data_IF_864150691622
#
_entry.id   IF_864150691622
#
_cell.length_a   1.000
_cell.length_b   1.000
_cell.length_c   1.000
_cell.angle_alpha   90.00
_cell.angle_beta   90.00
_cell.angle_gamma   90.00
#
_symmetry.space_group_name_H-M   'P 1'
#
loop_
_entity.id
_entity.type
_entity.pdbx_description
1 polymer ?
#
# COMPACT_ATOMS: atom_id res chain seq x y z
N UNK A 1 -11.50 -21.63 -14.54
CA UNK A 1 -12.61 -20.46 -15.03
C UNK A 1 -12.07 -19.70 -13.84
N UNK A 2 -11.28 -18.94 -14.79
CA UNK A 2 -10.78 -16.90 -13.96
C UNK A 2 -12.17 -16.30 -13.94
N UNK A 3 -12.41 -16.18 -12.66
CA UNK A 3 -13.41 -15.28 -12.26
C UNK A 3 -13.07 -13.92 -12.46
N UNK A 4 -14.21 -13.06 -13.16
CA UNK A 4 -13.94 -12.05 -13.47
C UNK A 4 -13.32 -10.90 -12.49
N UNK A 5 -12.73 -10.49 -12.37
CA UNK A 5 -11.95 -9.35 -11.21
C UNK A 5 -12.82 -7.73 -11.22
N UNK A 6 -13.87 -8.15 -10.51
CA UNK A 6 -14.25 -6.92 -10.02
C UNK A 6 -13.09 -5.94 -9.43
N UNK A 7 -13.20 -4.53 -10.24
CA UNK A 7 -11.60 -4.15 -9.73
C UNK A 7 -11.29 -4.08 -8.25
N UNK A 8 -9.90 -4.33 -7.99
CA UNK A 8 -9.30 -3.78 -7.35
C UNK A 8 -9.53 -2.52 -6.09
N UNK A 9 -9.96 -3.25 -4.68
CA UNK A 9 -10.15 -2.01 -4.23
C UNK A 9 -8.77 -1.44 -3.25
N UNK A 10 -8.00 -0.24 -3.67
CA UNK A 10 -6.80 0.34 -3.18
C UNK A 10 -7.09 1.51 -2.21
N UNK A 11 -6.10 1.55 -0.97
CA UNK A 11 -6.39 2.34 -0.51
C UNK A 11 -4.66 3.08 0.52
N UNK A 12 -5.07 4.31 0.80
CA UNK A 12 -3.50 4.41 1.48
C UNK A 12 -3.60 4.29 3.02
N UNK A 13 -3.48 3.93 3.58
CA UNK A 13 -3.20 3.49 5.26
C UNK A 13 -2.10 4.72 5.72
N UNK A 14 -2.76 5.57 6.39
CA UNK A 14 -1.70 7.12 6.84
C UNK A 14 -1.85 7.11 8.38
N UNK A 15 -1.21 8.06 9.11
CA UNK A 15 -1.54 8.90 10.18
C UNK A 15 -1.46 10.24 10.62
N UNK A 16 -1.34 10.84 11.55
CA UNK A 16 -1.06 11.94 11.57
C UNK A 16 0.50 12.43 11.99
N UNK A 17 1.04 10.99 12.23
CA UNK A 17 2.36 10.93 13.07
C UNK A 17 3.30 9.50 12.90
N UNK A 18 5.01 9.52 13.15
CA UNK A 18 5.12 8.40 12.98
C UNK A 18 4.70 7.59 14.45
N UNK A 19 4.68 6.22 14.48
CA UNK A 19 4.14 5.62 16.24
C UNK A 19 2.61 5.37 15.87
N UNK A 20 1.76 5.77 15.06
CA UNK A 20 0.54 5.53 15.43
C UNK A 20 -0.13 4.67 14.86
N UNK A 21 0.83 3.55 14.84
CA UNK A 21 -0.10 2.11 14.66
C UNK A 21 -0.55 1.86 12.98
N UNK A 22 0.28 2.87 12.46
CA UNK A 22 0.04 2.51 10.78
C UNK A 22 0.50 1.11 10.05
N UNK A 23 1.56 0.43 11.12
CA UNK A 23 2.13 -0.78 10.10
C UNK A 23 1.31 -1.80 10.89
N UNK A 24 0.97 -1.91 11.93
CA UNK A 24 -0.47 -2.83 12.96
C UNK A 24 -1.21 -3.08 11.96
N UNK A 25 -2.45 -1.70 11.99
CA UNK A 25 -3.46 -1.80 11.16
C UNK A 25 -2.92 -2.37 9.59
N UNK A 26 -1.93 -1.93 8.64
CA UNK A 26 -2.07 -2.46 7.77
C UNK A 26 -1.91 -3.75 7.82
N UNK A 27 -1.27 -4.68 8.24
CA UNK A 27 -0.59 -5.88 8.69
C UNK A 27 -1.99 -6.57 8.85
N UNK A 28 -2.83 -5.90 10.17
CA UNK A 28 -3.82 -6.99 10.55
C UNK A 28 -4.98 -6.53 9.11
N UNK A 29 -5.00 -5.81 8.51
CA UNK A 29 -5.96 -5.73 6.95
C UNK A 29 -5.28 -6.96 6.44
N UNK A 30 -4.26 -6.68 5.90
CA UNK A 30 -3.29 -7.64 4.91
C UNK A 30 -4.12 -8.97 4.90
N UNK A 31 -3.44 -9.34 6.74
CA UNK A 31 -3.35 -10.87 7.11
C UNK A 31 -5.28 -11.38 7.30
N UNK A 32 -5.87 -10.03 7.33
CA UNK A 32 -7.24 -10.64 7.76
C UNK A 32 -8.16 -10.87 6.03
N UNK A 33 -7.65 -10.18 5.22
CA UNK A 33 -7.93 -10.21 3.55
C UNK A 33 -7.72 -11.51 3.29
N UNK A 34 -6.17 -12.07 3.20
CA UNK A 34 -5.59 -13.23 3.22
C UNK A 34 -6.50 -14.31 3.69
N UNK A 35 -6.77 -14.20 4.55
CA UNK A 35 -7.51 -15.28 5.61
C UNK A 35 -9.06 -15.86 5.09
N UNK A 36 -9.47 -14.63 4.10
CA UNK A 36 -10.87 -14.59 3.33
C UNK A 36 -10.14 -15.38 2.41
N UNK A 37 -9.55 -15.72 1.79
CA UNK A 37 -8.97 -15.87 0.42
C UNK A 37 -8.75 -15.31 -0.48
N UNK A 38 -8.67 -14.26 -0.28
CA UNK A 38 -8.88 -12.69 -1.18
C UNK A 38 -6.91 -12.71 -1.58
N UNK A 39 -6.61 -12.07 -2.80
CA UNK A 39 -5.63 -11.74 -3.37
C UNK A 39 -4.95 -10.10 -3.12
N UNK A 40 -4.40 -10.12 -1.90
CA UNK A 40 -3.69 -8.77 -1.41
C UNK A 40 -2.55 -8.33 -1.87
N UNK A 41 -2.14 -7.23 -2.17
CA UNK A 41 -1.08 -6.72 -2.95
C UNK A 41 -0.48 -5.63 -1.71
N UNK A 42 0.59 -5.33 -1.39
CA UNK A 42 0.96 -4.68 -0.10
C UNK A 42 2.39 -3.90 -0.45
N UNK A 43 1.91 -2.34 -0.40
CA UNK A 43 3.22 -1.30 -0.34
C UNK A 43 3.71 -0.69 0.69
N UNK A 44 4.47 -0.27 0.50
CA UNK A 44 5.23 0.71 1.71
C UNK A 44 5.97 2.00 1.10
N UNK A 45 5.59 3.28 1.77
CA UNK A 45 5.82 4.33 1.53
C UNK A 45 7.18 4.75 2.40
N UNK A 46 8.25 5.39 1.83
CA UNK A 46 9.54 5.64 1.84
C UNK A 46 10.73 4.61 1.92
N UNK A 47 11.70 4.67 2.69
CA UNK A 47 13.12 4.26 2.53
C UNK A 47 12.91 3.14 3.79
N UNK A 48 12.01 2.15 4.04
CA UNK A 48 12.00 1.07 5.16
C UNK A 48 12.37 -0.06 4.61
N UNK A 49 13.10 -0.85 5.56
CA UNK A 49 13.56 -2.42 4.99
C UNK A 49 12.65 -3.14 6.24
N UNK A 50 12.16 -2.74 7.37
CA UNK A 50 11.88 -3.80 8.43
C UNK A 50 10.06 -4.05 7.86
N UNK A 51 9.70 -3.05 7.52
CA UNK A 51 8.03 -2.81 8.00
C UNK A 51 7.80 -3.61 6.34
N UNK A 52 8.59 -3.30 5.90
CA UNK A 52 7.71 -4.57 4.56
C UNK A 52 8.39 -6.35 4.49
N UNK A 53 8.63 -6.05 5.70
CA UNK A 53 9.12 -7.83 5.75
C UNK A 53 7.98 -8.31 6.57
N UNK A 54 7.41 -7.47 7.56
CA UNK A 54 6.19 -7.78 8.16
C UNK A 54 5.14 -7.90 7.64
N UNK A 55 4.61 -6.99 6.51
CA UNK A 55 3.61 -6.73 5.83
C UNK A 55 3.84 -7.89 4.62
N UNK A 56 4.47 -8.17 4.09
CA UNK A 56 4.84 -9.29 3.17
C UNK A 56 4.63 -10.93 4.29
N UNK A 57 4.80 -10.74 5.30
CA UNK A 57 4.73 -12.36 6.53
C UNK A 57 3.00 -12.16 6.13
N UNK A 58 2.31 -10.66 6.48
CA UNK A 58 0.90 -10.53 6.46
C UNK A 58 -0.11 -11.01 5.33
N UNK A 59 0.56 -10.50 4.10
CA UNK A 59 0.26 -10.30 2.78
C UNK A 59 0.36 -11.65 2.17
N UNK A 60 1.27 -12.30 2.64
CA UNK A 60 2.23 -13.33 1.85
C UNK A 60 2.49 -13.63 0.38
N UNK A 61 3.20 -12.06 0.36
CA UNK A 61 3.51 -11.60 -1.30
C UNK A 61 4.45 -10.69 -0.42
N UNK A 62 5.38 -10.56 -1.85
CA UNK A 62 7.03 -9.40 -1.48
C UNK A 62 5.81 -8.13 -1.32
N UNK A 63 6.22 -7.36 -0.74
CA UNK A 63 6.30 -5.90 -0.32
C UNK A 63 7.22 -4.95 -0.89
N UNK A 64 6.58 -3.75 -1.86
CA UNK A 64 7.79 -2.99 -2.44
C UNK A 64 7.39 -1.66 -2.13
N UNK A 65 8.64 -0.72 -2.16
CA UNK A 65 8.15 0.67 -2.05
C UNK A 65 7.73 1.22 -2.94
N UNK A 66 6.49 1.91 -2.83
CA UNK A 66 5.98 2.94 -3.74
C UNK A 66 6.02 4.39 -2.84
N UNK A 67 6.84 5.17 -3.73
CA UNK A 67 7.28 6.44 -3.10
C UNK A 67 8.08 7.25 -4.48
N UNK A 68 6.94 8.53 -4.62
CA UNK A 68 7.02 9.60 -5.32
C UNK A 68 8.46 9.95 -5.48
N UNK A 69 9.73 10.09 -4.57
CA UNK A 69 10.74 10.69 -4.91
C UNK A 69 11.87 9.19 -5.25
N UNK A 70 11.59 8.25 -4.51
CA UNK A 70 12.62 6.72 -4.47
C UNK A 70 12.12 5.99 -6.17
N UNK A 71 11.03 6.14 -6.21
CA UNK A 71 10.24 5.27 -7.38
C UNK A 71 9.85 6.46 -8.70
N UNK A 72 9.36 7.54 -8.59
CA UNK A 72 9.36 8.20 -9.47
C UNK A 72 7.47 7.90 -10.12
N UNK A 73 6.55 8.96 -10.39
CA UNK A 73 5.56 8.82 -10.43
C UNK A 73 4.93 7.91 -11.42
N UNK A 74 5.66 7.77 -12.37
CA UNK A 74 5.66 7.09 -13.67
C UNK A 74 5.67 5.25 -13.31
N UNK A 75 6.84 5.22 -12.92
CA UNK A 75 6.98 3.62 -11.87
C UNK A 75 5.91 3.64 -11.05
N UNK A 76 5.30 4.51 -10.29
CA UNK A 76 4.57 4.11 -8.85
C UNK A 76 3.10 3.85 -9.77
N UNK A 77 2.92 4.85 -11.13
CA UNK A 77 1.57 4.48 -11.72
C UNK A 77 1.74 2.98 -12.20
N UNK A 78 2.23 2.57 -13.01
CA UNK A 78 2.83 1.17 -13.29
C UNK A 78 2.71 -0.04 -12.24
N UNK A 79 3.13 0.16 -11.22
CA UNK A 79 3.36 -0.53 -9.80
C UNK A 79 1.62 -0.61 -9.49
N UNK A 80 1.22 0.24 -9.57
CA UNK A 80 -0.50 0.37 -8.91
C UNK A 80 -1.19 -0.20 -9.46
N UNK A 81 -1.21 0.32 -11.11
CA UNK A 81 -2.41 -0.59 -12.37
C UNK A 81 -1.92 -2.27 -12.28
N UNK A 82 -0.57 -2.29 -12.18
CA UNK A 82 -0.64 -3.92 -12.36
C UNK A 82 -0.94 -4.85 -11.24
N UNK A 83 -0.73 -4.20 -9.54
CA UNK A 83 -1.08 -5.06 -8.68
C UNK A 83 -2.20 -4.49 -8.96
N UNK A 84 -3.54 -3.80 -9.46
CA UNK A 84 -4.54 -3.69 -9.56
C UNK A 84 -5.76 -4.65 -10.33
N UNK A 85 -4.48 -5.11 -11.16
CA UNK A 85 -4.96 -5.83 -12.76
C UNK A 85 -5.44 -7.51 -11.48
N UNK A 86 -4.44 -7.84 -10.48
CA UNK A 86 -4.34 -9.58 -10.17
C UNK A 86 -4.39 -9.53 -8.79
N UNK A 87 -4.91 -7.91 -8.06
CA UNK A 87 -5.38 -8.13 -6.74
C UNK A 87 -6.70 -7.82 -6.94
N UNK A 88 -7.54 -8.60 -5.76
CA UNK A 88 -8.60 -8.13 -5.22
C UNK A 88 -8.49 -6.77 -4.06
N UNK A 89 -7.35 -6.35 -3.23
CA UNK A 89 -7.00 -5.64 -2.24
C UNK A 89 -5.23 -5.05 -2.81
N UNK A 90 -5.32 -3.52 -2.72
CA UNK A 90 -4.19 -3.17 -2.65
C UNK A 90 -4.63 -2.16 -1.20
N UNK A 91 -3.22 -2.61 -0.66
CA UNK A 91 -3.19 -1.27 0.45
C UNK A 91 -1.44 -1.16 0.42
N UNK A 92 -1.48 0.76 0.71
CA UNK A 92 -0.60 1.20 0.63
C UNK A 92 -0.03 1.74 1.99
N UNK A 93 0.49 1.71 2.42
CA UNK A 93 0.85 2.22 4.09
C UNK A 93 1.91 3.74 3.44
N UNK A 94 1.50 4.32 4.27
CA UNK A 94 2.55 5.50 4.34
C UNK A 94 3.69 5.66 4.99
N UNK A 95 4.41 6.95 4.83
CA UNK A 95 5.69 6.80 5.72
C UNK A 95 5.23 8.16 6.48
N UNK A 96 6.01 8.08 7.98
CA UNK A 96 5.78 9.43 8.90
C UNK A 96 4.33 10.06 8.89
N UNK A 97 4.05 11.04 9.46
CA UNK A 97 2.75 11.40 9.10
C UNK A 97 2.11 11.78 7.79
N UNK A 98 0.68 11.85 7.30
CA UNK A 98 0.04 11.69 6.24
C UNK A 98 0.67 13.33 5.22
N UNK A 99 0.62 14.31 5.62
CA UNK A 99 1.69 15.69 5.43
C UNK A 99 2.97 15.63 5.53
N UNK A 100 3.98 14.63 6.13
CA UNK A 100 5.11 15.05 6.33
C UNK A 100 6.23 15.01 5.20
N UNK A 101 7.19 15.69 4.81
CA UNK A 101 8.39 14.82 4.06
C UNK A 101 7.49 15.73 2.50
N UNK A 102 8.96 15.65 1.38
CA UNK A 102 8.38 16.31 0.13
C UNK A 102 9.37 15.41 -0.56
N UNK A 103 8.31 14.66 -1.77
CA UNK A 103 6.55 14.54 -1.34
C UNK A 103 5.99 13.60 -0.60
N UNK A 104 5.04 13.65 0.33
CA UNK A 104 4.52 13.71 1.48
C UNK A 104 3.48 12.25 0.81
N UNK A 105 2.91 11.31 1.81
CA UNK A 105 2.07 10.50 1.59
C UNK A 105 0.72 11.39 0.93
N UNK A 106 0.62 12.27 1.24
CA UNK A 106 -1.03 12.95 0.57
C UNK A 106 -0.92 13.27 -0.22
N UNK A 107 0.27 13.50 -0.84
CA UNK A 107 0.96 14.28 -2.28
C UNK A 107 1.14 12.65 -3.47
N UNK A 108 1.49 11.25 -2.89
CA UNK A 108 0.61 10.22 -3.40
C UNK A 108 -0.33 10.11 -4.01
N UNK A 109 -1.28 10.10 -2.70
CA UNK A 109 -2.42 10.26 -2.65
C UNK A 109 -3.42 10.47 -3.57
N UNK A 110 -3.16 12.22 -3.80
CA UNK A 110 -4.10 13.01 -4.81
C UNK A 110 -3.38 12.47 -6.27
N UNK A 111 -1.29 12.39 -6.22
CA UNK A 111 -1.30 12.15 -7.65
C UNK A 111 -1.88 10.95 -8.25
N UNK A 112 -2.51 9.97 -7.70
CA UNK A 112 -3.42 8.71 -7.81
C UNK A 112 -4.94 8.62 -7.68
N UNK A 113 -5.38 9.58 -7.12
CA UNK A 113 -6.28 9.54 -6.37
C UNK A 113 -7.13 8.52 -5.81
N UNK A 114 -6.12 8.40 -4.64
CA UNK A 114 -6.18 7.02 -3.84
C UNK A 114 -7.39 7.55 -2.53
N UNK A 115 -7.98 6.67 -2.15
CA UNK A 115 -8.86 6.81 -0.81
C UNK A 115 -7.66 6.70 0.57
N UNK A 116 -7.95 7.77 1.52
CA UNK A 116 -6.66 7.51 2.79
C UNK A 116 -7.82 7.22 4.06
N UNK A 117 -6.98 6.24 4.63
CA UNK A 117 -7.26 5.54 6.02
C UNK A 117 -6.81 5.93 6.77
#
# INVERSE_FOLDING_TARGET
MVTAHAGARIVLVAACASGQGKTTVTAALARRFVREGRRVRVFKCGPDFIDPQLLARACGSAVHTLDLWMVGAEHCRRRIAAAAAEADIVLIEGVMGLYDGDPSAADLARTFDLPVL
#
